data_IF_266239517989
#
_entry.id   IF_266239517989
#
_cell.length_a   1.000
_cell.length_b   1.000
_cell.length_c   1.000
_cell.angle_alpha   90.00
_cell.angle_beta   90.00
_cell.angle_gamma   90.00
#
_symmetry.space_group_name_H-M   'P 1'
#
loop_
_entity.id
_entity.type
_entity.pdbx_description
1 polymer ?
#
# COMPACT_ATOMS: atom_id res chain seq x y z
N UNK A 1 -19.63 19.22 -18.55
CA UNK A 1 -18.47 19.85 -17.72
C UNK A 1 -19.24 20.50 -16.62
N UNK A 2 -18.14 19.69 -15.59
CA UNK A 2 -17.78 20.10 -13.86
C UNK A 2 -17.42 18.83 -13.52
N UNK A 3 -16.23 18.54 -13.76
CA UNK A 3 -15.62 17.58 -13.09
C UNK A 3 -13.95 18.09 -13.02
N UNK A 4 -13.86 19.01 -12.96
CA UNK A 4 -12.23 19.46 -13.01
C UNK A 4 -11.87 20.85 -12.12
N UNK A 5 -12.34 20.64 -11.18
CA UNK A 5 -12.62 22.04 -10.20
C UNK A 5 -12.45 21.68 -8.67
N UNK A 6 -11.96 20.17 -8.56
CA UNK A 6 -11.64 20.22 -6.73
C UNK A 6 -10.10 19.82 -5.94
N UNK A 7 -9.28 19.86 -7.37
CA UNK A 7 -7.55 19.55 -7.03
C UNK A 7 -6.83 20.42 -7.01
N UNK A 8 -7.50 21.81 -6.86
CA UNK A 8 -6.36 23.06 -7.30
C UNK A 8 -6.71 24.27 -6.62
N UNK A 9 -6.68 23.84 -4.70
CA UNK A 9 -7.11 24.96 -3.98
C UNK A 9 -5.97 24.50 -2.37
N UNK A 10 -5.16 23.44 -2.91
CA UNK A 10 -4.42 23.44 -1.47
C UNK A 10 -3.23 23.52 -1.31
N UNK A 11 -2.01 24.49 -2.88
CA UNK A 11 -0.98 24.67 -3.11
C UNK A 11 -1.13 26.75 -3.16
N UNK A 12 -1.60 27.12 -2.11
CA UNK A 12 -1.21 28.82 -2.50
C UNK A 12 0.50 29.31 -2.04
N UNK A 13 1.03 29.20 -2.58
CA UNK A 13 2.37 29.93 -2.99
C UNK A 13 3.28 29.78 -3.93
N UNK A 14 3.92 31.19 -3.91
CA UNK A 14 4.70 31.35 -5.68
C UNK A 14 6.57 31.17 -5.05
N UNK A 15 6.93 30.43 -6.43
CA UNK A 15 8.49 29.99 -6.17
C UNK A 15 9.43 31.61 -5.75
N UNK A 16 10.19 31.79 -5.15
CA UNK A 16 11.47 32.40 -5.17
C UNK A 16 11.85 32.80 -3.29
N UNK A 17 12.54 31.53 -3.19
CA UNK A 17 14.37 31.92 -2.44
C UNK A 17 14.24 30.47 -1.49
N UNK A 18 14.86 29.70 -1.98
CA UNK A 18 15.79 28.60 -1.40
C UNK A 18 17.02 28.62 -2.55
N UNK A 19 17.95 29.36 -1.83
CA UNK A 19 19.52 28.99 -1.63
C UNK A 19 19.88 30.13 -1.29
N UNK A 20 20.61 28.83 0.30
CA UNK A 20 21.42 29.43 1.17
C UNK A 20 21.00 28.74 2.36
N UNK A 21 21.70 27.48 2.79
CA UNK A 21 21.95 27.16 3.94
C UNK A 21 22.35 25.73 3.38
N UNK A 22 23.74 25.12 2.95
CA UNK A 22 24.15 24.07 2.43
C UNK A 22 24.99 24.24 1.96
N UNK A 23 26.23 24.24 3.40
CA UNK A 23 27.85 23.97 3.24
C UNK A 23 27.64 24.02 5.02
N UNK A 24 28.35 22.76 5.12
CA UNK A 24 28.73 22.86 6.83
C UNK A 24 28.36 21.70 7.35
N UNK A 25 29.08 20.52 7.19
CA UNK A 25 28.93 19.27 8.31
C UNK A 25 29.18 17.93 7.13
N UNK A 26 30.32 17.85 7.19
CA UNK A 26 31.29 16.67 6.77
C UNK A 26 32.58 16.92 7.61
N UNK A 27 32.83 16.07 8.97
CA UNK A 27 33.86 15.43 9.58
C UNK A 27 33.66 15.16 10.76
N UNK A 28 34.20 14.00 11.08
CA UNK A 28 34.02 13.00 12.26
C UNK A 28 32.76 11.86 12.14
N UNK A 29 32.73 10.78 11.81
CA UNK A 29 33.48 9.77 13.42
C UNK A 29 34.02 8.89 12.51
N UNK A 30 35.50 8.65 12.54
CA UNK A 30 35.66 7.34 11.63
C UNK A 30 36.82 7.45 12.87
N UNK A 31 36.33 6.50 13.98
CA UNK A 31 37.01 6.26 14.81
C UNK A 31 36.31 5.37 15.83
N UNK A 32 36.15 3.91 16.37
CA UNK A 32 35.83 2.97 16.60
C UNK A 32 35.05 1.89 16.39
N UNK A 33 36.58 0.99 16.35
CA UNK A 33 36.75 -0.61 15.92
C UNK A 33 37.66 -0.83 16.78
N UNK A 34 37.91 -1.28 17.75
CA UNK A 34 38.98 -2.37 18.82
C UNK A 34 38.76 -3.06 19.77
N UNK A 35 37.70 -3.81 20.39
CA UNK A 35 37.57 -4.78 21.35
C UNK A 35 37.32 -6.10 21.10
N UNK A 36 37.97 -7.34 22.05
CA UNK A 36 37.83 -8.50 21.76
C UNK A 36 36.56 -9.66 22.14
N UNK A 37 36.81 -10.25 21.88
CA UNK A 37 35.25 -11.88 22.12
C UNK A 37 36.26 -12.54 23.05
N UNK A 38 35.94 -13.27 24.16
CA UNK A 38 36.48 -14.71 24.06
C UNK A 38 35.87 -15.65 23.80
N UNK A 39 35.85 -16.42 23.38
CA UNK A 39 35.09 -18.09 23.31
C UNK A 39 35.30 -19.00 24.48
N UNK A 40 34.29 -19.66 24.17
CA UNK A 40 34.27 -20.69 25.31
C UNK A 40 33.29 -21.82 24.63
N UNK A 41 33.99 -22.58 25.04
CA UNK A 41 33.94 -24.36 24.49
C UNK A 41 32.53 -25.41 24.34
N UNK A 42 33.19 -26.64 23.57
CA UNK A 42 31.67 -27.46 22.98
C UNK A 42 31.51 -28.29 24.18
N UNK A 43 30.47 -29.24 24.54
CA UNK A 43 29.70 -30.04 24.67
C UNK A 43 28.26 -30.47 24.07
N UNK A 44 28.65 -31.67 23.37
CA UNK A 44 27.22 -32.36 22.96
C UNK A 44 27.12 -33.57 23.89
N UNK A 45 26.25 -34.15 24.21
CA UNK A 45 25.34 -34.77 23.40
C UNK A 45 24.09 -34.84 23.71
N UNK A 46 22.95 -34.90 22.76
CA UNK A 46 21.56 -36.23 22.83
C UNK A 46 20.39 -35.97 22.23
N UNK A 47 19.70 -36.17 21.13
CA UNK A 47 18.79 -36.85 20.43
C UNK A 47 17.72 -36.76 21.96
N UNK A 48 16.72 -36.06 22.20
CA UNK A 48 15.08 -35.88 22.26
C UNK A 48 14.70 -35.14 22.05
N UNK A 49 13.14 -35.72 21.37
CA UNK A 49 11.85 -35.00 21.03
C UNK A 49 11.62 -33.59 22.08
N UNK A 50 11.57 -32.87 20.88
CA UNK A 50 10.83 -31.39 21.31
C UNK A 50 9.90 -31.46 20.66
N UNK A 51 9.13 -31.38 21.93
CA UNK A 51 7.68 -31.02 22.45
C UNK A 51 7.31 -29.26 22.28
N UNK A 52 6.80 -28.96 20.78
CA UNK A 52 6.22 -27.66 20.87
C UNK A 52 5.60 -27.58 22.08
N UNK A 53 6.08 -26.43 23.17
CA UNK A 53 5.47 -26.05 23.76
C UNK A 53 4.97 -24.39 23.46
N UNK A 54 3.94 -24.63 23.98
CA UNK A 54 2.97 -22.84 23.21
C UNK A 54 3.27 -22.47 24.46
N UNK A 55 4.47 -20.74 24.82
CA UNK A 55 4.66 -20.08 25.21
C UNK A 55 3.28 -18.62 25.43
N UNK A 56 2.72 -19.25 26.60
CA UNK A 56 1.83 -17.93 27.00
C UNK A 56 0.67 -17.54 26.38
N UNK A 57 -0.70 -18.47 26.71
CA UNK A 57 -1.99 -17.73 27.30
C UNK A 57 -2.03 -16.68 28.44
N UNK A 58 -2.10 -15.17 27.41
CA UNK A 58 -1.77 -14.42 28.06
C UNK A 58 -3.24 -14.21 27.73
N UNK A 59 -4.19 -13.85 29.04
CA UNK A 59 -5.36 -13.72 28.78
C UNK A 59 -5.74 -11.88 28.12
N UNK A 60 -5.19 -11.86 26.86
CA UNK A 60 -5.37 -10.66 26.54
C UNK A 60 -6.97 -9.78 25.98
N UNK A 61 -7.87 -10.18 26.52
CA UNK A 61 -9.32 -10.32 26.75
C UNK A 61 -9.12 -9.41 27.99
N UNK A 62 -8.41 -9.40 29.37
CA UNK A 62 -8.34 -8.61 30.71
C UNK A 62 -7.60 -7.89 30.61
N UNK A 63 -6.05 -7.81 29.48
CA UNK A 63 -5.56 -6.62 29.59
C UNK A 63 -6.19 -5.39 28.56
N UNK A 64 -7.30 -5.81 28.04
CA UNK A 64 -7.51 -4.93 26.91
C UNK A 64 -9.09 -4.22 27.27
N UNK A 65 -9.83 -4.80 28.96
CA UNK A 65 -10.47 -3.82 29.42
C UNK A 65 -9.95 -3.28 30.64
N UNK A 66 -8.59 -3.17 31.01
CA UNK A 66 -7.86 -2.09 31.24
C UNK A 66 -7.45 -1.20 30.87
N UNK A 67 -7.62 -0.88 29.77
CA UNK A 67 -6.95 -0.19 28.31
C UNK A 67 -7.87 1.05 28.27
N UNK A 68 -8.96 1.19 29.45
CA UNK A 68 -9.69 2.46 29.40
C UNK A 68 -9.41 2.92 30.79
N UNK A 69 -9.89 4.65 31.11
CA UNK A 69 -9.93 4.36 32.42
C UNK A 69 -10.54 5.99 32.59
N UNK A 70 -10.89 5.59 33.85
CA UNK A 70 -12.45 7.09 34.27
C UNK A 70 -11.57 8.52 34.44
N UNK A 71 -11.30 9.50 34.64
CA UNK A 71 -11.11 10.85 34.89
C UNK A 71 -10.62 10.70 36.94
N UNK A 72 -11.61 9.93 37.85
CA UNK A 72 -11.15 9.50 39.13
C UNK A 72 -10.54 8.67 39.57
N UNK A 73 -9.63 7.73 38.06
CA UNK A 73 -8.47 7.02 38.26
C UNK A 73 -7.62 7.11 37.96
N UNK A 74 -6.95 8.64 37.32
CA UNK A 74 -5.84 8.75 37.49
C UNK A 74 -4.94 9.29 38.57
N UNK A 75 -3.75 8.87 38.70
CA UNK A 75 -2.95 8.95 39.88
C UNK A 75 -2.06 10.29 39.44
N UNK A 76 -1.13 11.00 40.48
CA UNK A 76 -0.43 11.88 40.07
C UNK A 76 1.01 11.16 39.62
N UNK A 77 1.32 10.10 39.38
CA UNK A 77 2.75 9.60 38.55
C UNK A 77 2.17 9.15 37.64
N UNK A 78 0.59 9.27 36.57
CA UNK A 78 0.51 9.21 35.17
C UNK A 78 1.12 9.93 34.58
N UNK A 79 1.42 10.08 33.34
CA UNK A 79 1.90 10.94 32.50
C UNK A 79 0.21 11.01 31.49
N UNK A 80 -0.18 12.23 31.70
CA UNK A 80 -1.61 12.52 30.78
C UNK A 80 -0.84 12.96 29.19
N UNK A 81 -1.30 12.57 28.26
CA UNK A 81 -0.98 12.88 26.87
C UNK A 81 -2.09 13.69 26.12
N UNK A 82 -2.19 14.67 25.60
CA UNK A 82 -3.22 15.04 25.02
C UNK A 82 -2.69 14.97 23.36
N UNK A 83 -3.49 14.40 22.04
CA UNK A 83 -3.10 14.22 21.28
C UNK A 83 -3.89 15.38 20.55
N UNK A 84 -4.35 16.33 20.88
CA UNK A 84 -5.10 17.34 20.18
C UNK A 84 -4.37 17.90 19.03
N UNK A 85 -4.78 17.89 17.56
CA UNK A 85 -3.84 18.92 17.02
C UNK A 85 -4.13 20.28 17.19
N UNK A 86 -5.11 21.09 17.92
CA UNK A 86 -5.29 22.33 18.29
C UNK A 86 -5.94 22.75 19.39
N UNK A 87 -5.62 22.07 20.40
CA UNK A 87 -6.09 22.24 21.60
C UNK A 87 -6.16 23.69 22.57
N UNK A 88 -7.18 24.04 22.66
CA UNK A 88 -7.01 25.54 23.75
C UNK A 88 -7.21 25.43 25.26
N UNK A 89 -7.45 23.86 25.74
CA UNK A 89 -7.76 23.51 27.00
C UNK A 89 -7.28 22.63 27.22
N UNK A 90 -6.83 22.04 28.37
CA UNK A 90 -6.23 20.76 28.48
C UNK A 90 -6.02 20.18 30.07
N UNK A 91 -6.32 18.85 30.40
CA UNK A 91 -6.56 18.33 31.69
C UNK A 91 -5.10 19.33 32.21
N UNK A 92 -5.38 19.49 33.27
CA UNK A 92 -4.29 20.20 34.26
C UNK A 92 -2.92 19.12 34.24
N UNK A 93 -1.56 19.46 33.84
CA UNK A 93 -0.62 18.55 33.89
C UNK A 93 -0.21 17.33 32.71
N UNK A 94 -1.42 17.89 31.73
CA UNK A 94 -1.33 17.30 30.43
C UNK A 94 -0.23 17.93 29.50
N UNK A 95 0.69 16.66 28.78
CA UNK A 95 1.59 16.77 27.74
C UNK A 95 0.74 17.56 26.57
N UNK A 96 1.26 17.74 25.53
CA UNK A 96 0.64 18.21 24.02
C UNK A 96 0.84 17.56 22.85
N UNK A 97 1.08 16.62 22.68
CA UNK A 97 1.69 16.30 21.11
C UNK A 97 0.52 16.11 19.99
N UNK A 98 0.67 16.84 18.93
CA UNK A 98 -0.41 16.50 18.07
C UNK A 98 -0.37 15.25 17.45
N UNK A 99 -1.54 14.30 17.23
CA UNK A 99 -1.75 13.05 16.51
C UNK A 99 -0.60 12.82 15.30
N UNK A 100 -1.41 13.84 14.69
CA UNK A 100 -0.83 13.76 12.73
C UNK A 100 0.97 14.07 12.74
N UNK A 101 1.27 14.58 13.76
CA UNK A 101 2.91 14.99 13.84
C UNK A 101 3.37 13.33 13.86
N UNK A 102 2.55 12.25 14.29
CA UNK A 102 3.40 11.19 13.92
C UNK A 102 3.14 10.70 12.42
N UNK A 103 2.45 11.16 11.61
CA UNK A 103 2.41 11.15 10.39
C UNK A 103 3.21 11.73 9.26
N UNK A 104 3.55 11.38 8.68
CA UNK A 104 3.87 11.97 7.09
C UNK A 104 3.01 12.62 6.45
N UNK A 105 3.59 13.54 5.03
CA UNK A 105 2.52 14.93 4.80
C UNK A 105 1.52 13.64 3.61
N UNK A 106 1.77 12.33 3.37
CA UNK A 106 1.06 11.37 2.56
C UNK A 106 -0.04 10.49 3.87
N UNK A 107 0.30 10.84 5.18
CA UNK A 107 -0.31 9.93 6.13
C UNK A 107 -0.13 8.81 6.30
N UNK A 108 1.84 8.45 6.13
CA UNK A 108 2.11 7.42 6.93
C UNK A 108 2.45 7.46 8.13
N UNK A 109 3.41 6.07 8.33
CA UNK A 109 3.63 6.41 9.96
C UNK A 109 4.78 6.91 9.64
N UNK A 110 5.57 8.03 10.30
CA UNK A 110 7.15 8.34 10.23
C UNK A 110 7.88 7.37 10.91
N UNK A 111 9.24 7.27 10.57
CA UNK A 111 10.36 6.75 10.63
C UNK A 111 10.04 6.17 12.12
N UNK A 112 10.34 5.71 12.74
CA UNK A 112 10.55 4.88 14.31
C UNK A 112 10.93 5.96 14.92
N UNK A 113 12.42 6.04 14.69
CA UNK A 113 13.27 6.63 14.95
C UNK A 113 13.06 8.81 15.69
N UNK A 114 12.23 8.78 14.37
CA UNK A 114 11.56 10.27 14.35
C UNK A 114 10.75 10.42 14.79
N UNK A 115 9.28 9.67 15.46
CA UNK A 115 8.61 9.10 16.60
C UNK A 115 9.53 9.24 18.19
N UNK A 116 9.71 8.21 18.20
CA UNK A 116 11.01 8.32 19.51
C UNK A 116 11.51 9.48 19.96
N UNK A 117 12.16 10.27 18.76
CA UNK A 117 12.70 12.04 19.29
C UNK A 117 11.39 12.82 19.61
N UNK A 118 10.19 12.47 18.93
CA UNK A 118 8.95 13.46 19.21
C UNK A 118 8.10 13.15 20.75
N UNK A 119 8.48 11.68 21.20
CA UNK A 119 7.96 11.14 22.56
C UNK A 119 9.14 11.50 23.78
N UNK A 120 10.29 11.51 22.70
CA UNK A 120 11.78 12.16 24.45
C UNK A 120 11.86 13.33 24.42
N UNK A 121 11.64 14.50 23.00
CA UNK A 121 11.31 16.15 23.31
C UNK A 121 10.37 16.33 24.08
N UNK A 122 9.04 15.22 24.18
CA UNK A 122 8.08 15.82 25.04
C UNK A 122 7.89 15.47 26.54
N UNK A 123 9.21 14.80 26.87
CA UNK A 123 9.56 14.54 28.22
C UNK A 123 9.37 12.45 28.22
N UNK A 124 8.51 12.27 27.40
CA UNK A 124 7.89 10.71 27.64
C UNK A 124 8.91 9.53 27.59
N UNK A 125 8.71 8.91 28.73
CA UNK A 125 9.78 7.81 28.50
C UNK A 125 8.74 6.37 28.25
N UNK A 126 10.07 5.49 27.91
CA UNK A 126 9.02 4.32 27.33
C UNK A 126 8.28 3.32 28.66
N UNK A 127 8.30 3.90 29.80
CA UNK A 127 7.89 2.83 30.85
C UNK A 127 7.31 3.65 31.84
N UNK A 128 6.54 4.93 31.37
CA UNK A 128 5.90 6.05 31.83
C UNK A 128 4.37 5.11 31.92
N UNK A 129 3.08 5.14 33.16
CA UNK A 129 2.12 5.23 32.68
C UNK A 129 1.28 6.19 32.04
N UNK A 130 1.00 5.90 30.74
CA UNK A 130 0.55 6.66 29.75
C UNK A 130 -0.84 6.66 29.42
N UNK A 131 -1.20 7.90 29.53
CA UNK A 131 -2.97 8.32 29.65
C UNK A 131 -3.06 8.90 28.67
N UNK A 132 -3.58 8.60 27.15
CA UNK A 132 -4.10 9.14 26.01
C UNK A 132 -5.38 9.95 26.07
N UNK A 133 -5.29 11.21 26.28
CA UNK A 133 -6.53 11.97 25.71
C UNK A 133 -6.94 12.68 24.73
N UNK A 134 -7.64 13.09 24.20
CA UNK A 134 -8.24 14.66 23.17
C UNK A 134 -8.47 13.67 22.14
N UNK A 135 -9.35 14.50 20.71
CA UNK A 135 -9.84 14.19 19.80
C UNK A 135 -9.65 14.81 19.23
N UNK A 136 -9.92 14.49 17.76
CA UNK A 136 -10.18 14.80 16.21
C UNK A 136 -10.81 16.59 16.88
N UNK A 137 -9.54 17.52 16.97
CA UNK A 137 -10.32 18.61 16.71
C UNK A 137 -9.83 19.52 15.78
N UNK A 138 -10.19 20.75 14.69
CA UNK A 138 -11.80 20.77 14.46
C UNK A 138 -12.94 19.60 13.86
N UNK A 139 -11.93 18.47 13.61
CA UNK A 139 -12.40 17.44 12.81
C UNK A 139 -14.03 16.92 12.74
N UNK A 140 -14.52 17.45 14.02
CA UNK A 140 -15.76 16.59 14.06
C UNK A 140 -15.84 15.75 15.48
N UNK A 141 -14.48 15.69 15.98
CA UNK A 141 -14.65 14.98 16.91
C UNK A 141 -14.50 13.33 16.96
N UNK A 142 -14.72 12.35 17.85
CA UNK A 142 -14.43 10.72 17.55
C UNK A 142 -13.53 10.50 17.92
N UNK A 143 -13.42 8.87 18.54
CA UNK A 143 -12.02 8.56 19.09
C UNK A 143 -10.91 7.82 18.21
N UNK A 144 -10.81 7.74 17.17
CA UNK A 144 -10.32 7.13 15.79
C UNK A 144 -9.17 7.91 16.18
N UNK A 145 -8.35 8.96 16.63
CA UNK A 145 -7.28 9.37 16.81
C UNK A 145 -6.07 8.51 18.38
N UNK A 146 -7.19 8.84 19.06
CA UNK A 146 -7.41 8.41 20.36
C UNK A 146 -6.76 6.53 20.52
N UNK A 147 -7.74 5.86 19.44
CA UNK A 147 -7.08 4.82 19.51
C UNK A 147 -6.18 4.17 18.44
N UNK A 148 -5.79 5.14 17.59
CA UNK A 148 -4.89 4.83 16.74
C UNK A 148 -3.26 5.05 17.48
N UNK A 149 -3.33 6.64 18.31
CA UNK A 149 -1.96 6.60 19.28
C UNK A 149 -2.06 5.56 20.43
N UNK A 150 -3.14 4.72 20.92
CA UNK A 150 -3.41 3.99 21.71
C UNK A 150 -2.36 3.24 20.85
N UNK A 151 -2.65 2.49 19.81
CA UNK A 151 -2.01 1.57 18.86
C UNK A 151 -0.68 1.83 18.86
N UNK A 152 -0.17 2.86 18.37
CA UNK A 152 0.93 3.78 18.17
C UNK A 152 2.12 3.12 19.14
N UNK A 153 1.73 3.12 20.55
CA UNK A 153 2.41 3.25 21.53
C UNK A 153 2.48 1.80 22.04
N UNK A 154 1.61 0.76 21.69
CA UNK A 154 1.37 -0.74 21.98
C UNK A 154 2.95 -0.67 20.63
N UNK A 155 2.61 -0.54 19.36
CA UNK A 155 3.42 -0.83 18.73
C UNK A 155 4.96 -0.65 18.90
N UNK A 156 4.85 0.58 19.35
CA UNK A 156 6.42 1.20 20.07
C UNK A 156 7.16 0.24 21.37
N UNK A 157 5.75 -0.65 21.97
CA UNK A 157 6.36 -1.66 23.03
C UNK A 157 5.77 -0.65 23.88
N UNK A 158 5.46 0.04 24.25
CA UNK A 158 5.24 0.72 25.69
C UNK A 158 3.87 0.26 26.25
N UNK A 159 4.21 -0.65 27.41
CA UNK A 159 3.45 -1.09 28.10
C UNK A 159 2.29 -0.85 28.67
N UNK A 160 2.18 -0.02 29.65
CA UNK A 160 1.30 0.71 29.99
C UNK A 160 1.04 1.96 29.45
N UNK A 161 -0.13 1.95 28.86
CA UNK A 161 -0.88 2.93 28.24
C UNK A 161 -2.40 2.58 28.06
N UNK A 162 -3.15 3.75 28.05
CA UNK A 162 -4.86 3.46 28.83
C UNK A 162 -4.79 4.80 27.61
N UNK A 163 -6.44 4.78 27.70
CA UNK A 163 -6.93 5.73 26.56
C UNK A 163 -8.34 6.31 27.92
N UNK A 164 -7.88 7.39 28.33
CA UNK A 164 -8.96 8.09 29.33
C UNK A 164 -10.80 8.11 28.49
N UNK A 165 -11.54 7.64 29.45
CA UNK A 165 -13.15 8.40 29.54
C UNK A 165 -13.29 9.09 29.23
N UNK A 166 -14.21 9.75 28.48
CA UNK A 166 -14.67 10.87 28.28
C UNK A 166 -13.63 12.18 27.59
N UNK A 167 -14.55 13.41 28.02
CA UNK A 167 -13.52 14.49 27.18
C UNK A 167 -13.39 15.65 28.60
N UNK A 168 -12.89 16.55 28.46
CA UNK A 168 -12.66 18.16 29.02
C UNK A 168 -13.67 18.50 30.42
N UNK A 169 -15.40 18.33 29.30
CA UNK A 169 -16.70 18.54 30.26
C UNK A 169 -16.10 17.57 31.50
N UNK A 170 -16.39 16.45 31.09
CA UNK A 170 -16.73 14.67 31.64
C UNK A 170 -15.71 15.03 33.02
N UNK A 171 -13.78 15.48 32.31
CA UNK A 171 -13.03 15.97 33.31
C UNK A 171 -13.35 16.66 34.28
N UNK A 172 -13.96 17.86 34.08
CA UNK A 172 -14.52 19.17 34.88
C UNK A 172 -15.62 19.00 35.60
N UNK A 173 -16.64 17.97 35.22
CA UNK A 173 -18.00 17.54 35.51
C UNK A 173 -17.18 16.42 37.06
N UNK A 174 -16.01 16.02 36.96
CA UNK A 174 -15.82 15.36 37.75
C UNK A 174 -14.72 16.41 39.06
N UNK A 175 -15.06 17.89 38.85
CA UNK A 175 -14.52 18.78 39.80
C UNK A 175 -12.80 18.47 39.56
N UNK A 176 -12.57 18.28 38.68
CA UNK A 176 -11.20 18.28 38.40
C UNK A 176 -10.49 19.21 37.62
N UNK A 177 -8.89 19.75 37.55
CA UNK A 177 -8.35 21.34 37.50
C UNK A 177 -8.33 20.89 35.86
N UNK A 178 -8.81 22.12 35.08
CA UNK A 178 -8.16 22.49 33.71
C UNK A 178 -6.72 23.60 33.29
N UNK A 179 -6.27 22.81 32.25
CA UNK A 179 -4.55 24.55 32.02
C UNK A 179 -5.26 25.12 30.76
N UNK A 180 -5.42 26.29 30.50
CA UNK A 180 -4.80 27.03 29.23
C UNK A 180 -3.86 26.48 28.25
N UNK A 181 -2.63 26.18 29.27
CA UNK A 181 -1.70 25.81 28.45
C UNK A 181 -1.04 24.38 28.85
N UNK A 182 -0.38 23.41 27.44
CA UNK A 182 0.07 22.19 27.93
C UNK A 182 1.50 22.08 29.23
N UNK A 183 1.52 21.73 29.69
CA UNK A 183 2.30 20.61 31.04
C UNK A 183 3.98 20.23 29.81
N UNK A 184 5.16 21.09 30.43
CA UNK A 184 6.30 20.68 30.00
C UNK A 184 7.17 20.16 30.78
N UNK A 185 7.85 18.80 30.24
CA UNK A 185 8.48 18.27 31.32
C UNK A 185 9.97 18.31 30.41
N UNK A 186 11.33 17.98 31.37
CA UNK A 186 12.42 17.42 30.68
C UNK A 186 12.64 16.59 29.64
N UNK A 187 13.03 16.75 28.78
CA UNK A 187 13.45 15.88 27.61
C UNK A 187 14.00 14.75 28.30
N UNK A 188 13.37 13.58 27.54
CA UNK A 188 13.90 12.15 28.11
C UNK A 188 14.66 11.75 26.82
N UNK A 189 15.01 10.09 26.95
CA UNK A 189 15.51 9.01 25.56
C UNK A 189 14.02 7.94 25.99
N UNK A 190 13.45 8.31 24.64
CA UNK A 190 12.44 7.30 24.46
C UNK A 190 12.98 6.09 23.43
N UNK A 191 12.77 5.05 24.17
CA UNK A 191 13.32 3.67 23.67
C UNK A 191 12.77 2.53 23.09
N UNK A 192 12.32 2.61 21.73
CA UNK A 192 11.00 1.86 21.38
C UNK A 192 11.66 0.38 21.30
N UNK A 193 10.56 -0.76 21.61
CA UNK A 193 11.00 -2.06 21.48
C UNK A 193 9.48 -2.78 20.61
N UNK A 194 9.60 -2.54 19.45
CA UNK A 194 8.77 -2.67 17.94
C UNK A 194 8.48 -3.93 18.41
N UNK A 195 7.05 -4.04 18.23
CA UNK A 195 6.12 -5.04 18.25
C UNK A 195 5.91 -5.45 17.08
N UNK A 196 6.36 -5.61 15.91
CA UNK A 196 6.30 -6.02 14.39
C UNK A 196 5.13 -6.41 14.17
N UNK A 197 4.58 -7.39 14.70
CA UNK A 197 2.85 -8.24 14.87
C UNK A 197 2.16 -7.53 14.43
N UNK A 198 1.67 -6.10 15.22
CA UNK A 198 1.19 -5.16 14.61
C UNK A 198 0.58 -4.44 14.01
N UNK A 199 1.71 -4.30 12.72
CA UNK A 199 1.77 -3.06 11.63
C UNK A 199 2.18 -4.31 10.72
N UNK A 200 1.21 -5.10 9.59
CA UNK A 200 1.32 -5.40 8.25
C UNK A 200 2.44 -4.66 7.96
N UNK A 201 3.13 -5.36 6.71
CA UNK A 201 3.57 -5.08 5.37
C UNK A 201 2.82 -5.49 4.85
N UNK A 202 3.37 -4.71 3.28
CA UNK A 202 2.88 -5.31 1.28
C UNK A 202 3.08 -7.14 1.21
N UNK A 203 3.95 -7.02 1.81
CA UNK A 203 4.19 -8.52 0.96
C UNK A 203 3.13 -9.46 2.34
N UNK A 204 3.08 -9.04 3.50
CA UNK A 204 2.33 -9.96 4.46
C UNK A 204 0.78 -9.74 3.78
N UNK A 205 0.28 -8.98 3.54
CA UNK A 205 -1.06 -8.59 2.87
C UNK A 205 -1.49 -9.14 1.68
N UNK A 206 0.15 -9.11 0.37
CA UNK A 206 -0.08 -9.90 -1.16
C UNK A 206 -0.49 -11.19 -0.98
N UNK A 207 0.44 -11.61 0.12
CA UNK A 207 0.65 -13.32 0.38
C UNK A 207 -0.76 -14.32 0.38
N UNK A 208 -1.89 -13.56 0.88
CA UNK A 208 -3.21 -13.96 0.64
C UNK A 208 -3.24 -15.20 1.83
N UNK A 209 -2.42 -15.19 3.27
CA UNK A 209 -2.59 -16.12 3.64
C UNK A 209 -2.99 -15.20 5.28
N UNK A 210 -4.13 -13.98 5.32
CA UNK A 210 -4.52 -13.49 6.50
C UNK A 210 -5.93 -13.61 6.25
N UNK A 211 -7.07 -13.24 6.64
CA UNK A 211 -8.12 -12.11 6.32
C UNK A 211 -8.23 -11.17 6.41
N UNK A 212 -8.68 -10.59 5.54
CA UNK A 212 -8.25 -8.90 5.26
C UNK A 212 -9.43 -7.83 5.60
N UNK A 213 -9.95 -7.31 6.42
CA UNK A 213 -11.14 -6.19 6.65
C UNK A 213 -10.54 -5.05 5.93
N UNK A 214 -11.60 -4.73 5.28
CA UNK A 214 -11.20 -2.97 4.98
C UNK A 214 -12.73 -2.66 5.87
N UNK A 215 -11.88 -1.74 6.29
CA UNK A 215 -12.92 -0.91 7.38
C UNK A 215 -13.59 1.00 6.86
N UNK A 216 -13.32 0.86 5.37
CA UNK A 216 -14.11 2.42 5.17
C UNK A 216 -14.91 1.91 4.41
N UNK A 217 -15.64 2.97 4.76
CA UNK A 217 -16.82 2.95 4.52
C UNK A 217 -17.21 2.43 2.94
N UNK A 218 -18.69 1.51 2.74
CA UNK A 218 -18.80 0.55 1.43
C UNK A 218 -18.60 1.25 0.10
N UNK A 219 -18.75 2.55 -0.15
CA UNK A 219 -19.06 3.21 -1.67
C UNK A 219 -17.36 3.06 -1.63
N UNK A 220 -16.06 3.31 -1.00
CA UNK A 220 -15.24 3.44 -0.84
C UNK A 220 -14.32 1.84 -1.59
N UNK A 221 -15.00 0.39 -0.49
CA UNK A 221 -14.73 -0.48 -1.10
C UNK A 221 -15.15 -0.70 -2.27
N UNK A 222 -16.10 -0.62 -2.98
CA UNK A 222 -17.09 -0.82 -4.22
C UNK A 222 -15.77 -0.25 -4.96
N UNK A 223 -15.18 1.07 -4.96
CA UNK A 223 -14.18 1.52 -5.46
C UNK A 223 -13.23 0.53 -6.17
N UNK A 224 -12.75 -0.08 -5.50
CA UNK A 224 -11.65 -0.91 -4.97
C UNK A 224 -10.93 -0.91 -3.82
N UNK A 225 -10.92 -2.27 -3.70
CA UNK A 225 -9.98 -3.17 -2.05
C UNK A 225 -8.99 -4.37 -2.61
N UNK A 226 -8.23 -4.77 -1.61
CA UNK A 226 -7.54 -5.61 -1.55
C UNK A 226 -8.44 -6.80 -1.70
N UNK A 227 -7.49 -7.82 -2.90
CA UNK A 227 -8.22 -8.75 -3.30
C UNK A 227 -9.18 -9.76 -2.27
N UNK A 228 -9.84 -10.39 -2.07
CA UNK A 228 -10.68 -11.44 -0.73
C UNK A 228 -10.86 -10.30 0.52
N UNK A 229 -10.51 -9.09 0.45
CA UNK A 229 -11.37 -8.53 1.52
C UNK A 229 -12.59 -8.68 1.91
N UNK A 230 -13.04 -8.27 3.00
CA UNK A 230 -14.53 -7.93 3.76
C UNK A 230 -14.98 -6.73 4.07
N UNK A 231 -15.63 -5.96 3.64
CA UNK A 231 -15.61 -5.11 4.49
C UNK A 231 -16.87 -4.96 5.76
N UNK A 232 -16.37 -4.25 6.61
CA UNK A 232 -16.71 -3.61 7.74
C UNK A 232 -16.44 -2.20 8.41
N UNK A 233 -17.54 -1.64 7.64
CA UNK A 233 -17.15 -0.20 8.06
C UNK A 233 -16.86 0.10 9.78
N UNK A 234 -15.52 1.38 9.84
CA UNK A 234 -15.25 1.13 11.56
C UNK A 234 -16.62 1.15 12.49
N UNK A 235 -17.27 2.07 11.76
CA UNK A 235 -18.74 2.85 12.38
C UNK A 235 -19.09 1.13 12.83
N UNK A 236 -19.66 0.08 11.92
CA UNK A 236 -19.97 -1.04 12.85
C UNK A 236 -19.69 -1.07 14.11
N UNK A 237 -18.54 -0.85 14.93
CA UNK A 237 -18.20 -1.50 16.14
C UNK A 237 -18.20 -0.25 17.10
N UNK A 238 -18.59 0.82 16.86
CA UNK A 238 -19.07 2.14 17.32
C UNK A 238 -21.07 1.70 17.73
N UNK A 239 -20.88 2.52 18.70
CA UNK A 239 -22.65 2.73 19.33
C UNK A 239 -22.51 3.85 20.11
N UNK A 240 -23.38 4.90 19.74
CA UNK A 240 -22.70 6.31 20.22
C UNK A 240 -21.62 7.18 20.47
N UNK A 241 -20.82 6.64 19.55
CA UNK A 241 -19.14 6.99 19.65
C UNK A 241 -18.49 6.39 20.58
N UNK A 242 -18.98 5.45 20.95
CA UNK A 242 -18.55 4.58 21.79
C UNK A 242 -18.29 2.95 21.73
N UNK A 243 -17.12 2.36 21.93
CA UNK A 243 -17.15 1.11 21.71
C UNK A 243 -18.36 -0.07 21.76
N UNK A 244 -18.88 -0.82 20.44
CA UNK A 244 -19.80 -1.55 21.04
C UNK A 244 -19.41 -2.92 22.52
N UNK A 245 -20.53 -3.41 22.70
CA UNK A 245 -20.00 -4.22 24.02
C UNK A 245 -19.54 -5.95 23.45
N UNK A 246 -18.60 -6.88 23.89
CA UNK A 246 -18.37 -7.70 23.58
C UNK A 246 -19.13 -8.72 22.68
N UNK A 247 -20.33 -8.88 23.30
CA UNK A 247 -21.44 -10.10 22.86
C UNK A 247 -21.94 -9.15 21.28
N UNK A 248 -21.87 -7.87 20.98
CA UNK A 248 -22.39 -6.98 19.97
C UNK A 248 -21.02 -6.60 18.72
N UNK A 249 -19.82 -7.00 19.47
CA UNK A 249 -19.09 -6.76 18.97
C UNK A 249 -18.74 -8.28 17.56
N UNK A 250 -19.24 -9.28 18.90
CA UNK A 250 -18.95 -10.63 18.56
C UNK A 250 -20.19 -11.00 16.87
N UNK A 251 -21.21 -10.45 17.39
CA UNK A 251 -21.83 -10.39 16.22
C UNK A 251 -21.31 -9.62 14.84
N UNK A 252 -20.78 -8.84 15.32
CA UNK A 252 -20.03 -7.36 14.07
C UNK A 252 -19.31 -8.71 13.22
N UNK A 253 -18.38 -9.23 13.99
CA UNK A 253 -17.42 -9.77 13.67
C UNK A 253 -17.71 -11.43 12.99
N UNK A 254 -18.92 -11.95 13.24
CA UNK A 254 -19.24 -13.34 12.96
C UNK A 254 -19.07 -14.06 11.81
N UNK A 255 -18.31 -13.56 10.81
CA UNK A 255 -17.68 -13.63 9.57
C UNK A 255 -16.41 -14.14 9.83
N UNK A 256 -16.10 -13.36 10.32
CA UNK A 256 -14.21 -13.50 10.63
C UNK A 256 -13.98 -14.47 11.35
N UNK A 257 -13.51 -15.66 11.01
CA UNK A 257 -12.75 -16.81 11.79
C UNK A 257 -11.24 -16.69 12.21
N UNK A 258 -10.87 -16.64 13.55
CA UNK A 258 -9.66 -16.68 14.59
C UNK A 258 -8.68 -17.33 14.12
N UNK A 259 -8.81 -18.60 12.98
CA UNK A 259 -8.06 -19.64 12.84
C UNK A 259 -6.22 -18.93 12.02
N UNK A 260 -6.48 -17.70 11.42
CA UNK A 260 -5.46 -17.22 11.21
C UNK A 260 -5.42 -15.74 11.45
N UNK A 261 -4.22 -14.98 11.10
CA UNK A 261 -4.10 -13.41 11.38
C UNK A 261 -5.09 -12.54 10.87
N UNK A 262 -5.46 -11.48 10.85
CA UNK A 262 -6.77 -10.59 10.89
C UNK A 262 -5.58 -9.08 10.16
N UNK A 263 -5.93 -8.76 8.85
CA UNK A 263 -4.89 -8.04 8.53
C UNK A 263 -6.71 -6.63 8.53
N UNK A 264 -6.58 -5.54 9.08
CA UNK A 264 -7.50 -4.44 8.92
C UNK A 264 -6.86 -3.26 8.45
N UNK A 265 -7.84 -2.25 7.42
CA UNK A 265 -7.16 -1.36 7.18
C UNK A 265 -8.10 -0.21 6.73
N UNK A 266 -8.12 1.18 7.08
CA UNK A 266 -8.64 2.26 6.23
C UNK A 266 -7.56 2.95 5.52
N UNK A 267 -8.12 4.22 4.88
CA UNK A 267 -6.92 4.85 3.77
C UNK A 267 -5.68 5.06 4.16
N UNK A 268 -5.59 5.74 5.69
CA UNK A 268 -4.41 5.90 6.06
C UNK A 268 -4.56 5.15 7.51
N UNK A 269 -5.34 3.86 8.12
CA UNK A 269 -5.31 3.59 9.17
C UNK A 269 -5.64 4.49 10.72
N UNK A 270 -6.13 5.58 10.55
CA UNK A 270 -6.05 6.24 12.10
C UNK A 270 -8.00 5.42 12.76
N UNK A 271 -8.24 5.33 11.56
CA UNK A 271 -9.91 4.86 11.55
C UNK A 271 -9.69 3.27 12.02
N UNK A 272 -8.80 2.90 11.61
CA UNK A 272 -8.75 1.20 10.99
C UNK A 272 -7.93 0.47 12.89
N UNK A 273 -7.72 1.74 13.21
CA UNK A 273 -7.34 1.28 14.44
C UNK A 273 -8.48 1.05 16.16
N UNK A 274 -9.26 1.90 15.47
CA UNK A 274 -10.52 1.15 16.46
C UNK A 274 -11.36 0.02 16.36
N UNK A 275 -11.22 -0.33 14.63
CA UNK A 275 -11.36 -1.70 14.67
C UNK A 275 -10.64 -2.92 15.15
N UNK A 276 -9.17 -2.61 14.71
CA UNK A 276 -8.55 -3.38 15.41
C UNK A 276 -8.31 -3.27 16.97
N UNK A 277 -8.62 -2.25 17.47
CA UNK A 277 -8.66 -2.31 18.96
C UNK A 277 -9.98 -3.15 19.31
N UNK A 278 -10.84 -3.28 18.93
CA UNK A 278 -12.09 -4.34 18.86
C UNK A 278 -11.97 -5.81 18.51
N UNK A 279 -11.20 -5.62 17.49
CA UNK A 279 -10.62 -7.39 17.46
C UNK A 279 -9.73 -7.58 18.26
N UNK A 280 -8.17 -7.10 19.05
CA UNK A 280 -7.68 -7.26 19.63
C UNK A 280 -8.61 -7.77 21.22
N UNK A 281 -9.85 -7.29 21.56
CA UNK A 281 -10.76 -7.16 22.46
C UNK A 281 -11.04 -8.60 22.47
N UNK A 282 -11.43 -9.25 21.52
CA UNK A 282 -12.24 -10.15 20.86
C UNK A 282 -11.28 -11.23 21.27
N UNK A 283 -9.94 -10.94 20.89
CA UNK A 283 -8.77 -12.10 20.88
C UNK A 283 -8.54 -12.49 19.43
N UNK A 284 -8.33 -11.99 18.84
CA UNK A 284 -8.00 -12.09 17.05
C UNK A 284 -6.76 -11.79 17.60
N UNK A 285 -5.52 -12.36 16.13
CA UNK A 285 -4.51 -11.90 15.50
C UNK A 285 -4.64 -10.67 14.56
N UNK A 286 -4.13 -9.43 15.49
CA UNK A 286 -5.17 -8.50 14.08
C UNK A 286 -3.65 -7.40 13.84
N UNK A 287 -3.66 -7.12 12.67
CA UNK A 287 -2.54 -6.05 12.33
C UNK A 287 -2.85 -4.92 11.25
N UNK A 288 -2.66 -3.68 12.11
CA UNK A 288 -3.10 -3.06 11.17
C UNK A 288 -2.22 -2.96 9.85
N UNK A 289 -2.81 -2.15 8.79
CA UNK A 289 -2.60 -1.84 7.52
C UNK A 289 -2.96 -0.61 6.93
N UNK A 290 -2.61 -0.20 5.85
CA UNK A 290 -3.16 0.98 4.66
C UNK A 290 -3.09 0.56 3.66
N UNK A 291 -4.58 1.17 2.99
CA UNK A 291 -4.99 1.18 1.54
C UNK A 291 -3.96 1.85 0.59
N UNK A 292 -3.43 3.31 1.33
CA UNK A 292 -2.71 3.48 0.49
C UNK A 292 -1.18 3.09 0.37
N UNK A 293 -0.77 2.44 1.42
CA UNK A 293 0.34 1.39 1.43
C UNK A 293 0.21 0.06 -0.15
N UNK A 294 -0.85 0.03 0.27
CA UNK A 294 -1.63 -1.25 -1.31
C UNK A 294 -1.17 -0.35 -2.11
N UNK A 295 -1.70 0.68 -2.57
CA UNK A 295 -1.88 1.31 -3.68
C UNK A 295 -0.50 1.42 -4.25
N UNK A 296 0.31 2.16 -3.09
CA UNK A 296 1.54 2.09 -3.94
C UNK A 296 2.52 1.46 -4.13
N UNK A 297 2.75 -0.09 -3.35
CA UNK A 297 3.24 -0.86 -3.44
C UNK A 297 2.86 -1.95 -4.02
N UNK A 298 1.42 -2.12 -4.77
CA UNK A 298 0.92 -3.29 -5.36
C UNK A 298 1.71 -2.88 -6.86
N UNK A 299 1.65 -4.31 -7.60
CA UNK A 299 2.53 -4.13 -9.11
C UNK A 299 1.17 -3.20 -9.80
N UNK A 300 1.67 -2.08 -10.31
CA UNK A 300 1.33 -1.47 -11.17
C UNK A 300 0.85 -2.10 -12.78
N UNK A 301 0.06 -2.26 -13.06
CA UNK A 301 -0.13 -2.22 -14.76
C UNK A 301 0.61 -1.86 -15.54
N UNK A 302 1.21 -2.71 -16.09
CA UNK A 302 2.87 -2.95 -16.70
C UNK A 302 2.70 -2.13 -17.85
N UNK A 303 1.67 -1.72 -18.39
CA UNK A 303 1.52 -1.78 -20.06
C UNK A 303 0.71 -0.57 -20.49
N UNK A 304 1.50 0.49 -21.25
CA UNK A 304 -0.01 1.71 -22.38
C UNK A 304 -0.51 1.15 -23.34
N UNK A 305 -1.83 1.42 -23.54
CA UNK A 305 -2.48 1.09 -24.74
C UNK A 305 -2.00 2.01 -25.60
N UNK A 306 -1.08 1.24 -26.25
CA UNK A 306 -0.45 2.71 -27.65
C UNK A 306 -0.94 2.73 -28.90
N UNK A 307 -1.52 1.84 -29.23
CA UNK A 307 -2.41 2.15 -30.25
C UNK A 307 -3.97 1.30 -30.31
N UNK A 308 -5.01 1.95 -31.06
CA UNK A 308 -6.47 1.24 -31.14
C UNK A 308 -6.83 1.69 -32.58
N UNK A 309 -7.67 -0.03 -33.27
CA UNK A 309 -7.83 1.12 -34.65
C UNK A 309 -8.76 -0.08 -34.82
N UNK A 310 -9.94 0.03 -35.61
CA UNK A 310 -10.73 -0.58 -36.15
C UNK A 310 -11.11 -0.81 -37.99
N UNK A 311 -10.88 -1.79 -38.85
CA UNK A 311 -11.11 -1.86 -39.83
C UNK A 311 -12.16 -3.08 -40.30
N UNK A 312 -12.99 -2.75 -41.25
CA UNK A 312 -13.25 -1.38 -41.35
C UNK A 312 -13.89 -0.33 -40.73
N UNK A 313 -13.76 1.08 -40.95
CA UNK A 313 -14.24 2.06 -39.72
C UNK A 313 -14.43 3.47 -40.85
N UNK A 314 -15.78 3.57 -41.07
CA UNK A 314 -16.56 2.76 -41.01
C UNK A 314 -17.16 1.63 -41.64
N UNK A 315 -17.85 0.66 -40.67
CA UNK A 315 -18.46 -0.54 -41.27
C UNK A 315 -19.58 -0.65 -41.40
N UNK A 316 -20.70 -1.36 -42.64
CA UNK A 316 -21.83 -1.80 -43.10
C UNK A 316 -22.19 -2.51 -41.92
N UNK A 317 -23.66 -2.66 -41.45
CA UNK A 317 -24.66 -3.31 -40.43
C UNK A 317 -23.93 -5.01 -41.35
N UNK A 318 -23.53 -5.49 -40.23
CA UNK A 318 -23.53 -7.03 -40.59
C UNK A 318 -21.93 -7.60 -40.87
N UNK A 319 -21.31 -6.42 -41.36
CA UNK A 319 -20.01 -6.66 -41.53
C UNK A 319 -19.14 -7.14 -40.28
N UNK A 320 -18.11 -7.71 -40.87
CA UNK A 320 -17.20 -7.68 -39.87
C UNK A 320 -15.97 -6.78 -39.74
N UNK A 321 -15.79 -6.72 -38.86
CA UNK A 321 -15.17 -5.87 -38.55
C UNK A 321 -13.59 -5.97 -37.76
N UNK A 322 -12.48 -5.83 -37.44
CA UNK A 322 -11.04 -6.44 -36.91
C UNK A 322 -10.81 -4.98 -36.28
N UNK A 323 -10.77 -5.32 -34.74
CA UNK A 323 -10.43 -4.48 -33.80
C UNK A 323 -8.88 -4.68 -33.48
N UNK A 324 -8.46 -3.96 -33.40
CA UNK A 324 -6.56 -4.08 -33.30
C UNK A 324 -6.41 -3.17 -31.83
N UNK A 325 -5.85 -3.80 -30.75
CA UNK A 325 -4.66 -3.00 -29.72
C UNK A 325 -3.52 -3.81 -29.87
N UNK A 326 -2.95 -2.01 -29.48
CA UNK A 326 -1.73 -2.47 -29.55
C UNK A 326 -1.02 -1.79 -28.07
N UNK A 327 -0.38 -2.80 -26.93
CA UNK A 327 -0.19 -2.38 -26.07
C UNK A 327 1.56 -2.30 -25.75
N UNK A 328 1.96 -1.49 -25.34
CA UNK A 328 3.54 -1.78 -24.79
C UNK A 328 4.36 -1.43 -23.38
N UNK A 329 5.03 -1.92 -23.00
CA UNK A 329 5.12 -1.91 -21.53
C UNK A 329 5.28 -0.51 -20.82
N UNK A 330 4.75 -0.17 -20.08
CA UNK A 330 4.63 1.49 -19.52
C UNK A 330 6.24 1.80 -19.30
N UNK A 331 6.29 2.72 -19.43
CA UNK A 331 7.96 3.35 -19.20
C UNK A 331 7.66 3.51 -18.12
N UNK A 332 8.78 3.02 -17.04
CA UNK A 332 8.79 3.51 -15.38
C UNK A 332 9.24 4.82 -15.66
N UNK A 333 8.44 5.77 -15.21
CA UNK A 333 9.20 7.26 -15.26
C UNK A 333 10.13 7.05 -13.93
N UNK A 334 11.37 6.02 -13.73
CA UNK A 334 11.49 6.54 -12.95
C UNK A 334 12.75 7.83 -13.26
N UNK A 335 12.02 9.14 -12.67
CA UNK A 335 12.76 10.25 -13.30
C UNK A 335 13.88 9.98 -12.46
N UNK A 336 14.82 9.32 -13.36
CA UNK A 336 16.47 9.37 -13.42
C UNK A 336 16.42 11.35 -14.11
N UNK A 337 17.69 11.71 -13.40
CA UNK A 337 18.05 13.16 -13.40
C UNK A 337 18.96 13.08 -14.48
N UNK A 338 18.50 13.73 -15.75
CA UNK A 338 19.27 14.01 -16.68
C UNK A 338 19.78 15.36 -16.51
N UNK A 339 20.64 15.04 -15.56
CA UNK A 339 21.99 16.19 -15.66
C UNK A 339 22.59 16.03 -17.27
N UNK A 340 22.92 17.16 -17.89
CA UNK A 340 23.52 17.88 -19.04
C UNK A 340 24.56 17.76 -18.33
N UNK A 341 25.80 17.11 -18.81
CA UNK A 341 26.98 16.97 -19.24
C UNK A 341 27.21 16.76 -20.40
N UNK A 342 28.15 18.25 -20.75
CA UNK A 342 28.73 18.51 -22.10
C UNK A 342 29.77 17.46 -22.30
N UNK A 343 30.12 17.17 -23.49
CA UNK A 343 31.00 15.99 -24.01
C UNK A 343 32.46 16.01 -23.45
N UNK A 344 33.27 15.19 -23.42
CA UNK A 344 34.39 14.61 -23.73
C UNK A 344 34.25 13.47 -23.96
N UNK A 345 34.70 12.86 -25.86
CA UNK A 345 34.95 12.03 -25.87
C UNK A 345 35.58 10.83 -24.73
N UNK A 346 34.97 9.44 -24.88
CA UNK A 346 35.98 8.45 -24.22
C UNK A 346 35.68 7.05 -25.06
N UNK A 347 35.50 6.48 -25.83
CA UNK A 347 35.28 4.81 -25.79
C UNK A 347 35.54 3.77 -24.97
N UNK A 348 34.42 3.44 -24.29
CA UNK A 348 33.87 2.52 -23.88
C UNK A 348 34.61 1.48 -24.66
N UNK A 349 35.41 0.88 -24.28
CA UNK A 349 36.18 -0.72 -24.61
C UNK A 349 35.60 -1.77 -23.67
N UNK A 350 34.52 -2.57 -24.08
CA UNK A 350 34.43 -4.02 -23.14
C UNK A 350 35.72 -4.93 -23.34
N UNK A 351 36.00 -5.07 -22.15
CA UNK A 351 37.17 -5.65 -21.55
C UNK A 351 36.52 -7.44 -21.64
N UNK A 352 36.88 -7.97 -22.24
CA UNK A 352 36.01 -9.74 -22.08
C UNK A 352 37.67 -10.37 -21.15
N UNK A 353 37.77 -11.03 -20.06
CA UNK A 353 38.00 -11.45 -20.07
C UNK A 353 38.24 -13.22 -19.73
N UNK A 354 38.81 -13.95 -20.69
CA UNK A 354 38.43 -15.23 -20.58
C UNK A 354 38.65 -16.20 -21.97
N UNK A 355 39.36 -16.57 -21.91
CA UNK A 355 40.42 -17.34 -22.86
C UNK A 355 39.81 -18.09 -24.36
N UNK A 356 39.69 -17.94 -25.50
CA UNK A 356 40.12 -18.79 -26.65
C UNK A 356 40.50 -19.81 -26.64
N UNK A 357 40.61 -20.86 -27.06
CA UNK A 357 41.39 -22.44 -27.66
C UNK A 357 40.68 -22.32 -29.06
N UNK A 358 41.54 -22.56 -30.00
CA UNK A 358 40.95 -22.40 -31.27
C UNK A 358 40.84 -23.79 -31.74
N UNK A 359 39.96 -23.97 -32.28
CA UNK A 359 38.90 -25.12 -33.01
C UNK A 359 38.54 -24.79 -34.17
N UNK A 360 39.25 -25.15 -35.56
CA UNK A 360 38.84 -24.96 -36.85
C UNK A 360 37.78 -25.85 -37.24
N UNK A 361 36.47 -25.17 -38.04
CA UNK A 361 35.54 -25.44 -38.69
C UNK A 361 34.85 -24.67 -39.62
N UNK A 362 34.52 -24.68 -40.31
CA UNK A 362 33.39 -23.83 -41.91
C UNK A 362 32.40 -24.15 -41.38
N UNK A 363 31.49 -22.81 -41.74
CA UNK A 363 29.89 -23.24 -41.27
C UNK A 363 29.28 -24.38 -43.01
N UNK A 364 29.63 -25.71 -42.50
CA UNK A 364 28.71 -26.46 -43.27
C UNK A 364 27.59 -26.80 -42.80
N UNK A 365 26.56 -26.72 -43.35
CA UNK A 365 25.09 -26.79 -43.67
C UNK A 365 25.23 -28.26 -42.62
N UNK A 366 24.25 -28.01 -41.84
CA UNK A 366 23.73 -29.20 -41.15
C UNK A 366 22.55 -30.22 -41.86
N UNK A 367 22.95 -30.93 -42.55
CA UNK A 367 21.52 -32.06 -43.10
C UNK A 367 21.41 -33.40 -41.81
N UNK A 368 20.52 -33.21 -41.59
CA UNK A 368 19.95 -34.58 -40.66
C UNK A 368 20.12 -35.64 -41.15
N UNK A 369 20.79 -36.72 -41.30
CA UNK A 369 20.86 -37.74 -41.98
C UNK A 369 20.45 -38.77 -41.42
N UNK A 370 19.38 -38.64 -39.79
CA UNK A 370 19.19 -39.50 -39.41
C UNK A 370 17.42 -39.97 -39.48
N UNK A 371 17.17 -39.31 -41.18
CA UNK A 371 15.43 -39.58 -41.15
C UNK A 371 15.71 -40.75 -42.54
N UNK A 372 14.85 -41.35 -42.29
CA UNK A 372 14.32 -42.62 -43.38
C UNK A 372 13.03 -42.02 -44.43
N UNK A 373 12.43 -40.64 -44.19
CA UNK A 373 11.24 -40.54 -44.47
C UNK A 373 11.14 -39.81 -45.96
N UNK A 374 12.94 -39.60 -46.37
CA UNK A 374 12.87 -39.39 -47.89
C UNK A 374 12.57 -37.68 -48.44
N UNK A 375 12.29 -36.81 -47.54
CA UNK A 375 12.16 -35.01 -47.58
C UNK A 375 13.07 -34.53 -47.17
N UNK A 376 14.11 -33.92 -48.01
CA UNK A 376 15.19 -33.00 -47.91
C UNK A 376 14.75 -31.47 -47.61
N UNK A 377 14.44 -30.81 -46.53
CA UNK A 377 14.13 -29.22 -46.70
C UNK A 377 14.82 -28.51 -46.90
N UNK A 378 15.14 -27.85 -48.00
CA UNK A 378 15.75 -26.65 -48.56
C UNK A 378 14.89 -25.44 -48.71
N UNK A 379 15.12 -24.22 -47.73
CA UNK A 379 14.25 -23.23 -47.83
C UNK A 379 14.82 -21.68 -47.07
N UNK A 380 14.95 -20.77 -48.41
CA UNK A 380 15.97 -19.68 -48.49
C UNK A 380 15.50 -18.51 -47.25
N UNK A 381 16.60 -17.75 -46.68
CA UNK A 381 16.33 -16.48 -46.18
C UNK A 381 15.81 -15.34 -47.19
N UNK A 382 14.50 -14.87 -46.81
CA UNK A 382 14.48 -13.74 -47.20
C UNK A 382 13.94 -12.76 -46.42
N UNK A 383 15.02 -11.95 -46.14
CA UNK A 383 14.23 -10.58 -45.81
C UNK A 383 13.46 -9.64 -46.57
N UNK A 384 12.41 -9.37 -45.71
CA UNK A 384 11.58 -7.70 -46.68
C UNK A 384 12.98 -6.79 -45.79
N UNK A 385 13.72 -5.82 -46.58
CA UNK A 385 14.13 -5.10 -45.55
C UNK A 385 12.76 -3.36 -45.14
N UNK A 386 13.29 -2.76 -43.92
CA UNK A 386 12.76 -1.96 -43.74
C UNK A 386 11.65 -2.00 -42.38
N UNK A 387 11.07 -0.96 -41.57
CA UNK A 387 12.27 -0.48 -40.87
C UNK A 387 11.35 -0.54 -39.16
N UNK A 388 12.35 -0.06 -38.48
CA UNK A 388 12.12 0.29 -36.80
C UNK A 388 11.42 -0.50 -36.06
N UNK A 389 11.45 -1.50 -35.39
CA UNK A 389 10.37 -1.81 -34.28
C UNK A 389 11.39 -2.77 -33.60
N UNK A 390 12.32 -2.33 -32.28
CA UNK A 390 12.85 -3.23 -31.08
C UNK A 390 11.93 -4.16 -30.86
N UNK A 391 12.47 -5.32 -30.95
CA UNK A 391 12.09 -6.81 -30.60
C UNK A 391 12.29 -7.01 -28.94
N UNK A 392 11.19 -6.34 -28.47
CA UNK A 392 10.88 -6.49 -27.02
C UNK A 392 10.73 -7.67 -26.76
N UNK A 393 10.48 -8.97 -25.58
CA UNK A 393 10.58 -9.71 -25.56
C UNK A 393 9.03 -9.73 -25.23
N UNK A 394 8.28 -10.91 -25.28
CA UNK A 394 7.17 -11.18 -25.58
C UNK A 394 6.25 -11.43 -24.44
N UNK A 395 5.68 -10.20 -23.79
CA UNK A 395 5.34 -10.76 -22.20
C UNK A 395 3.94 -11.75 -22.56
N UNK A 396 4.19 -13.09 -21.86
CA UNK A 396 3.64 -14.41 -22.47
C UNK A 396 2.05 -13.72 -21.33
N UNK A 397 1.65 -13.11 -20.62
CA UNK A 397 0.76 -12.87 -19.16
C UNK A 397 -0.13 -12.11 -19.69
N UNK A 398 -0.39 -10.94 -20.57
CA UNK A 398 -1.29 -10.07 -20.83
C UNK A 398 -2.45 -10.37 -21.89
N UNK A 399 -3.57 -10.59 -20.99
CA UNK A 399 -4.79 -10.76 -21.52
C UNK A 399 -5.65 -9.45 -21.73
N UNK A 400 -6.45 -9.46 -22.97
CA UNK A 400 -6.98 -8.26 -23.78
C UNK A 400 -8.27 -8.75 -24.11
N UNK A 401 -9.55 -8.31 -23.54
CA UNK A 401 -10.52 -7.87 -23.84
C UNK A 401 -11.49 -6.73 -24.83
N UNK A 402 -12.20 -6.80 -25.63
CA UNK A 402 -12.97 -5.40 -26.33
C UNK A 402 -14.45 -5.63 -25.79
N UNK A 403 -14.89 -4.75 -25.15
CA UNK A 403 -16.18 -4.34 -24.61
C UNK A 403 -16.80 -3.38 -25.53
N UNK A 404 -18.27 -3.62 -26.65
CA UNK A 404 -18.50 -2.85 -27.68
C UNK A 404 -20.44 -2.22 -26.73
N UNK A 405 -19.84 -0.85 -27.02
CA UNK A 405 -21.48 -0.81 -26.58
C UNK A 405 -22.08 0.26 -27.57
N UNK A 406 -23.56 -0.33 -27.42
CA UNK A 406 -24.59 0.86 -28.19
C UNK A 406 -24.82 1.84 -27.90
N UNK A 407 -25.08 2.39 -28.81
CA UNK A 407 -25.51 4.18 -29.26
C UNK A 407 -25.82 4.17 -27.56
N UNK A 408 -27.21 3.62 -27.79
CA UNK A 408 -28.07 3.75 -26.15
C UNK A 408 -27.53 3.30 -24.91
N UNK A 409 -26.17 2.63 -25.26
CA UNK A 409 -24.98 2.87 -23.86
C UNK A 409 -25.12 1.24 -23.26
N UNK A 410 -25.55 0.39 -24.14
CA UNK A 410 -25.78 -1.06 -23.83
C UNK A 410 -24.61 -1.97 -24.41
N UNK A 411 -24.43 -2.50 -23.40
CA UNK A 411 -23.13 -3.71 -23.90
C UNK A 411 -23.45 -4.59 -24.60
N UNK A 412 -23.73 -4.26 -26.58
CA UNK A 412 -23.95 -5.05 -27.66
C UNK A 412 -22.93 -6.18 -27.52
N UNK A 413 -21.62 -6.21 -27.14
CA UNK A 413 -20.64 -7.69 -27.61
C UNK A 413 -19.56 -7.18 -26.29
N UNK A 414 -18.93 -8.58 -26.03
CA UNK A 414 -17.85 -8.24 -25.40
C UNK A 414 -17.06 -9.81 -26.47
N UNK A 415 -15.84 -9.62 -26.38
CA UNK A 415 -14.74 -10.58 -27.31
C UNK A 415 -12.88 -10.33 -26.56
N UNK A 416 -13.04 -11.61 -26.08
CA UNK A 416 -11.25 -11.23 -26.69
C UNK A 416 -10.51 -11.25 -27.63
N UNK A 417 -9.39 -10.58 -27.15
CA UNK A 417 -8.62 -10.47 -28.43
C UNK A 417 -7.48 -11.05 -28.30
N UNK A 418 -7.50 -12.12 -29.56
CA UNK A 418 -5.92 -13.02 -29.63
C UNK A 418 -5.02 -12.32 -30.24
N UNK A 419 -3.54 -12.48 -29.07
CA UNK A 419 -2.34 -12.06 -29.46
C UNK A 419 -1.63 -12.66 -31.09
N UNK A 420 -1.34 -11.50 -31.77
CA UNK A 420 -0.92 -12.14 -33.14
C UNK A 420 0.64 -11.70 -33.52
N UNK A 421 1.21 -10.53 -32.79
CA UNK A 421 2.34 -10.11 -32.55
C UNK A 421 2.32 -9.93 -31.13
N UNK A 422 4.51 -9.78 -30.87
CA UNK A 422 4.73 -8.99 -29.31
C UNK A 422 3.76 -7.63 -29.45
N UNK A 423 2.89 -7.75 -28.15
CA UNK A 423 2.15 -6.67 -27.75
C UNK A 423 0.96 -5.95 -28.67
N UNK A 424 1.00 -6.84 -29.50
CA UNK A 424 -0.84 -6.69 -30.45
C UNK A 424 -1.57 -7.66 -30.42
N UNK A 425 -2.87 -7.69 -30.29
CA UNK A 425 -4.03 -8.09 -30.01
C UNK A 425 -4.93 -7.63 -30.75
N UNK A 426 -5.72 -8.65 -31.43
CA UNK A 426 -6.82 -8.80 -32.56
C UNK A 426 -7.64 -9.82 -32.20
N UNK A 427 -9.12 -9.06 -31.97
CA UNK A 427 -10.24 -9.61 -32.45
C UNK A 427 -11.48 -8.99 -33.52
N UNK A 428 -12.68 -10.02 -33.71
CA UNK A 428 -13.42 -9.61 -34.97
C UNK A 428 -14.42 -9.49 -34.03
N UNK A 429 -15.15 -8.42 -34.67
CA UNK A 429 -17.05 -8.07 -34.64
C UNK A 429 -17.38 -7.94 -35.70
N UNK A 430 -18.70 -9.00 -35.02
CA UNK A 430 -19.69 -8.10 -36.34
C UNK A 430 -20.82 -7.49 -36.06
N UNK A 431 -20.56 -6.15 -37.16
CA UNK A 431 -21.11 -4.98 -36.90
C UNK A 431 -22.90 -5.15 -35.98
N UNK A 432 -23.38 -4.99 -35.54
CA UNK A 432 -24.44 -5.20 -35.21
C UNK A 432 -25.88 -4.37 -36.71
N UNK A 433 -26.82 -5.33 -36.78
CA UNK A 433 -27.94 -4.30 -37.31
C UNK A 433 -28.53 -3.21 -37.87
N UNK A 434 -28.03 -2.33 -36.07
CA UNK A 434 -28.74 -1.05 -35.82
C UNK A 434 -27.47 0.17 -36.27
N UNK A 435 -27.38 0.81 -36.93
CA UNK A 435 -26.79 2.06 -37.36
C UNK A 435 -26.55 3.00 -36.26
N UNK A 436 -24.94 3.17 -35.89
CA UNK A 436 -24.70 4.71 -35.03
C UNK A 436 -23.42 4.44 -34.54
N UNK A 437 -22.80 4.73 -33.49
CA UNK A 437 -21.64 5.31 -33.33
C UNK A 437 -22.05 4.20 -32.08
N UNK A 438 -20.60 3.12 -32.14
CA UNK A 438 -20.46 2.08 -31.14
C UNK A 438 -19.14 2.26 -30.10
N UNK A 439 -19.00 2.67 -28.99
CA UNK A 439 -18.03 2.96 -28.63
C UNK A 439 -17.44 1.32 -28.14
N UNK A 440 -15.57 1.33 -27.92
CA UNK A 440 -15.11 0.31 -27.81
C UNK A 440 -14.32 0.44 -26.52
N UNK A 441 -14.69 -0.45 -25.29
CA UNK A 441 -13.42 -0.22 -23.90
C UNK A 441 -12.82 -1.64 -24.07
N UNK A 442 -11.36 -0.96 -23.73
CA UNK A 442 -10.67 -2.12 -23.65
C UNK A 442 -10.22 -2.78 -22.63
N UNK A 443 -10.30 -3.87 -21.81
CA UNK A 443 -10.26 -4.43 -20.93
C UNK A 443 -9.08 -5.46 -20.98
N UNK A 444 -7.47 -5.03 -20.26
CA UNK A 444 -6.42 -5.80 -20.40
C UNK A 444 -5.57 -6.10 -18.78
N UNK A 445 -5.24 -7.39 -18.84
CA UNK A 445 -4.95 -7.93 -17.38
C UNK A 445 -3.52 -8.92 -17.54
N UNK A 446 -2.59 -8.38 -16.88
CA UNK A 446 -1.54 -8.93 -16.67
C UNK A 446 -1.00 -9.10 -15.02
N UNK A 447 -0.23 -10.36 -15.02
CA UNK A 447 -0.42 -10.38 -13.59
C UNK A 447 -0.91 -10.47 -12.94
N UNK A 448 -2.04 -11.02 -12.83
CA UNK A 448 -3.78 -10.44 -11.83
C UNK A 448 -3.90 -9.19 -11.81
N UNK A 449 -3.38 -8.10 -12.51
CA UNK A 449 -3.75 -6.84 -12.36
C UNK A 449 -4.79 -6.46 -13.53
N UNK A 450 -5.70 -6.06 -13.83
CA UNK A 450 -6.59 -5.40 -14.71
C UNK A 450 -6.43 -3.87 -14.96
N UNK A 451 -6.42 -3.37 -15.84
CA UNK A 451 -6.82 -1.87 -16.64
C UNK A 451 -7.56 -2.09 -17.50
N UNK A 452 -8.85 -0.86 -17.32
CA UNK A 452 -9.50 -0.49 -18.31
C UNK A 452 -9.57 0.66 -19.42
N UNK A 453 -9.43 0.77 -20.28
CA UNK A 453 -8.98 1.68 -21.43
C UNK A 453 -10.85 2.19 -21.83
N UNK A 454 -10.88 2.68 -21.11
CA UNK A 454 -12.69 3.15 -21.30
C UNK A 454 -12.68 4.08 -22.71
N UNK A 455 -13.74 3.89 -23.56
CA UNK A 455 -14.52 4.96 -24.70
C UNK A 455 -13.36 4.82 -25.84
N UNK A 456 -12.18 4.20 -25.43
CA UNK A 456 -10.50 4.43 -26.34
C UNK A 456 -10.72 4.30 -27.93
N UNK A 457 -11.90 3.88 -28.53
CA UNK A 457 -12.45 3.79 -29.96
C UNK A 457 -13.94 3.60 -30.16
N UNK A 458 -14.25 4.09 -31.33
CA UNK A 458 -15.45 4.83 -31.45
C UNK A 458 -15.47 3.93 -33.56
N UNK A 459 -16.86 2.85 -33.31
CA UNK A 459 -17.14 2.61 -34.76
C UNK A 459 -18.21 3.12 -35.25
N UNK A 460 -18.17 3.78 -36.27
CA UNK A 460 -19.48 4.11 -36.94
C UNK A 460 -20.04 3.09 -37.57
N UNK A 461 -21.03 2.32 -37.52
CA UNK A 461 -21.86 1.66 -38.31
C UNK A 461 -22.95 2.25 -39.23
N UNK A 462 -22.98 2.40 -40.53
CA UNK A 462 -24.04 2.11 -41.78
C UNK A 462 -25.02 1.28 -41.93
N UNK A 463 -26.15 1.98 -42.45
CA UNK A 463 -27.30 1.18 -42.88
C UNK A 463 -27.16 -0.22 -43.66
#
# INVERSE_FOLDING_TARGET
MAGNMILNRYLGLRPKKMKKLLVGMTLAIFMLLLSPIPAAEGSTPSSGNLSWNSSSDRDISSDLDSAFVGPEEIVPSDTVLDISPNATAYLNGALNINYESFLDRGGALKPVSEIARLLGDAGIESNDSLIITGECMPCGGGPAPAFFTYWLHRYLGHEDVRILQGDLDDWQAAGLNISNSPSVREKADYLPRIQADLLASYEFAAAGGARVVDARPARDYEIGHIPGAVNIPYEAVLENGSLKSNERLQEVFSGIHKDRAVLVYTNVGIEAAITWFAMERLGYDARMYSWRDWLVNQPQFGFDLAEIRAEPNPAKAGQSVYITALFRAASTNSAQNLSESNGSSSEDRLKVKGCATCGFGSPQGFANLNRNDGLVQIGSSGNPSSSDFDEGEADSDLRCSAIINAPDGSESARMSLLQTTAGKYMGIWNAERQPGIYKVSIVATASGNSETFADVLEIEVLA
#
